data_IF_454105657514
#
_entry.id   IF_454105657514
#
_cell.length_a   1.000
_cell.length_b   1.000
_cell.length_c   1.000
_cell.angle_alpha   90.00
_cell.angle_beta   90.00
_cell.angle_gamma   90.00
#
_symmetry.space_group_name_H-M   'P 1'
#
loop_
_entity.id
_entity.type
_entity.pdbx_description
1 polymer ?
#
# COMPACT_ATOMS: atom_id res chain seq x y z
N UNK A 1 -56.28 13.95 -85.97
CA UNK A 1 -55.76 12.62 -85.70
C UNK A 1 -55.55 12.87 -84.19
N UNK A 2 -55.70 12.32 -82.85
CA UNK A 2 -56.43 10.77 -82.03
C UNK A 2 -54.75 10.33 -81.95
N UNK A 3 -53.70 10.52 -80.96
CA UNK A 3 -54.32 10.13 -79.89
C UNK A 3 -53.07 9.99 -78.86
N UNK A 4 -52.38 10.40 -77.87
CA UNK A 4 -51.89 10.42 -76.72
C UNK A 4 -51.83 10.11 -75.30
N UNK A 5 -51.60 9.10 -74.96
CA UNK A 5 -52.41 8.50 -73.39
C UNK A 5 -51.33 9.08 -72.33
N UNK A 6 -52.26 9.30 -71.48
CA UNK A 6 -52.44 9.66 -70.20
C UNK A 6 -51.00 8.22 -69.63
N UNK A 7 -50.32 8.90 -68.76
CA UNK A 7 -49.47 8.38 -67.82
C UNK A 7 -49.20 9.29 -66.34
N UNK A 8 -50.19 8.59 -65.15
CA UNK A 8 -50.41 8.97 -63.94
C UNK A 8 -49.34 8.67 -63.25
N UNK A 9 -48.22 9.19 -63.11
CA UNK A 9 -47.29 8.56 -62.44
C UNK A 9 -47.47 9.76 -60.54
N UNK A 10 -48.29 9.16 -59.80
CA UNK A 10 -48.06 9.75 -58.55
C UNK A 10 -46.79 9.20 -57.25
N UNK A 11 -45.90 9.95 -57.27
CA UNK A 11 -44.88 9.76 -56.31
C UNK A 11 -45.14 9.95 -54.92
N UNK A 12 -45.76 9.49 -54.10
CA UNK A 12 -45.85 10.07 -52.85
C UNK A 12 -44.68 9.92 -52.00
N UNK A 13 -44.46 11.43 -51.91
CA UNK A 13 -43.36 11.77 -50.93
C UNK A 13 -43.41 11.50 -49.39
N UNK A 14 -42.81 10.45 -49.39
CA UNK A 14 -43.04 9.67 -47.36
C UNK A 14 -42.12 10.83 -47.30
N UNK A 15 -42.83 11.76 -46.06
CA UNK A 15 -42.29 12.37 -45.03
C UNK A 15 -41.30 11.61 -43.92
N UNK A 16 -40.03 11.29 -44.16
CA UNK A 16 -39.57 11.13 -42.85
C UNK A 16 -39.73 12.00 -41.94
N UNK A 17 -40.46 12.22 -40.79
CA UNK A 17 -39.97 12.88 -39.61
C UNK A 17 -39.26 11.96 -38.39
N UNK A 18 -38.09 12.14 -39.41
CA UNK A 18 -37.12 11.87 -38.34
C UNK A 18 -37.03 12.75 -37.02
N UNK A 19 -37.20 11.78 -36.17
CA UNK A 19 -37.06 12.66 -34.86
C UNK A 19 -35.70 12.67 -34.55
N UNK A 20 -34.41 13.96 -35.66
CA UNK A 20 -33.36 13.99 -34.78
C UNK A 20 -33.72 14.46 -33.37
N UNK A 21 -33.52 13.60 -32.11
CA UNK A 21 -32.79 13.78 -31.27
C UNK A 21 -31.13 14.76 -31.01
N UNK A 22 -31.74 16.21 -31.25
CA UNK A 22 -30.54 16.55 -31.71
C UNK A 22 -29.25 16.59 -30.31
N UNK A 23 -28.26 15.99 -30.09
CA UNK A 23 -27.28 15.51 -28.99
C UNK A 23 -27.53 17.47 -27.99
N UNK A 24 -27.83 17.70 -27.21
CA UNK A 24 -27.84 18.53 -26.41
C UNK A 24 -26.24 19.06 -26.30
N UNK A 25 -26.39 19.98 -26.77
CA UNK A 25 -24.70 20.47 -26.30
C UNK A 25 -24.33 20.74 -25.29
N UNK A 26 -23.70 20.40 -24.48
CA UNK A 26 -23.20 20.48 -22.98
C UNK A 26 -22.94 22.29 -23.23
N UNK A 27 -23.70 23.42 -22.58
CA UNK A 27 -23.52 24.71 -22.60
C UNK A 27 -22.55 24.80 -21.35
N UNK A 28 -21.35 24.90 -21.58
CA UNK A 28 -20.51 25.05 -20.62
C UNK A 28 -20.24 26.59 -19.98
N UNK A 29 -20.96 27.61 -20.61
CA UNK A 29 -21.33 29.08 -20.49
C UNK A 29 -22.23 28.73 -19.41
N UNK A 30 -23.43 28.34 -19.80
CA UNK A 30 -24.48 28.07 -18.71
C UNK A 30 -24.47 27.40 -17.47
N UNK A 31 -24.15 25.84 -17.70
CA UNK A 31 -23.52 25.23 -16.96
C UNK A 31 -22.09 25.02 -16.19
N UNK A 32 -21.86 24.63 -15.00
CA UNK A 32 -20.62 24.74 -14.32
C UNK A 32 -20.83 23.44 -13.12
N UNK A 33 -20.08 22.98 -13.19
CA UNK A 33 -20.35 22.05 -12.06
C UNK A 33 -18.79 21.89 -11.43
N UNK A 34 -18.65 21.51 -10.14
CA UNK A 34 -17.49 20.45 -9.56
C UNK A 34 -17.52 19.72 -8.85
N UNK A 35 -16.99 18.38 -9.37
CA UNK A 35 -16.91 17.25 -9.29
C UNK A 35 -15.40 16.45 -8.75
N UNK A 36 -14.92 15.00 -8.24
CA UNK A 36 -13.51 14.49 -7.91
C UNK A 36 -13.78 14.00 -9.72
N UNK A 37 -12.46 13.69 -9.93
CA UNK A 37 -11.67 13.62 -11.52
C UNK A 37 -11.77 11.98 -11.10
N UNK A 38 -12.13 10.66 -10.18
CA UNK A 38 -12.28 9.66 -10.49
C UNK A 38 -13.08 9.45 -9.00
N UNK A 39 -14.21 8.15 -9.25
CA UNK A 39 -15.15 7.93 -9.05
C UNK A 39 -14.81 7.09 -7.03
N UNK A 40 -13.20 6.25 -7.38
CA UNK A 40 -12.12 5.72 -6.69
C UNK A 40 -10.73 6.18 -6.84
N UNK A 41 -10.26 5.95 -5.48
CA UNK A 41 -8.76 5.93 -5.48
C UNK A 41 -8.38 5.21 -4.08
N UNK A 42 -6.52 4.69 -4.44
CA UNK A 42 -6.62 4.04 -3.10
C UNK A 42 -4.56 4.54 -2.83
N UNK A 43 -4.34 3.83 -1.39
CA UNK A 43 -3.02 4.06 -1.23
C UNK A 43 -2.43 3.52 0.04
N UNK A 44 -1.40 2.98 0.24
CA UNK A 44 -1.17 1.86 1.07
C UNK A 44 -0.71 2.85 2.27
N UNK A 45 -1.51 1.75 3.61
CA UNK A 45 -1.06 2.26 5.36
C UNK A 45 -0.14 3.49 5.24
N UNK A 46 1.02 2.26 4.32
CA UNK A 46 2.57 3.17 4.95
C UNK A 46 3.01 4.29 3.85
N UNK A 47 2.33 4.53 2.95
CA UNK A 47 2.08 5.93 2.13
C UNK A 47 2.41 7.16 2.90
N UNK A 48 1.86 7.17 3.64
CA UNK A 48 1.82 8.62 4.81
C UNK A 48 1.23 9.68 4.34
N UNK A 49 1.31 10.63 3.21
CA UNK A 49 0.69 11.74 2.43
C UNK A 49 -0.10 11.56 1.35
N UNK A 50 -1.38 11.43 1.08
CA UNK A 50 -2.08 11.54 -0.19
C UNK A 50 -2.83 12.75 -0.59
N UNK A 51 -3.01 12.88 -2.11
CA UNK A 51 -3.54 14.30 -2.41
C UNK A 51 -4.51 13.65 -3.68
N UNK A 52 -5.91 14.19 -2.71
CA UNK A 52 -6.84 14.05 -3.80
C UNK A 52 -7.19 15.32 -4.58
N UNK A 53 -7.90 15.49 -5.64
CA UNK A 53 -8.11 16.71 -6.10
C UNK A 53 -9.71 17.33 -6.94
N UNK A 54 -10.00 17.56 -6.84
CA UNK A 54 -11.44 18.09 -7.55
C UNK A 54 -11.49 18.94 -9.28
N UNK A 55 -12.39 19.12 -9.84
CA UNK A 55 -12.13 19.27 -10.62
C UNK A 55 -13.46 20.04 -10.98
N UNK A 56 -13.15 21.70 -11.84
CA UNK A 56 -14.21 22.57 -12.33
C UNK A 56 -14.52 22.27 -13.28
N UNK A 57 -15.82 21.67 -13.92
CA UNK A 57 -16.39 21.97 -15.26
C UNK A 57 -16.97 22.92 -15.88
N UNK A 58 -16.27 23.91 -16.39
CA UNK A 58 -17.22 25.71 -16.60
C UNK A 58 -16.45 25.95 -17.69
N UNK A 59 -16.74 27.53 -18.40
CA UNK A 59 -15.72 28.40 -18.82
C UNK A 59 -15.14 28.75 -18.50
N UNK A 60 -14.63 29.98 -17.89
CA UNK A 60 -13.86 30.53 -17.18
C UNK A 60 -13.96 31.02 -15.52
N UNK A 61 -13.05 30.61 -14.86
CA UNK A 61 -13.30 30.45 -13.26
C UNK A 61 -13.13 32.31 -13.18
N UNK A 62 -14.04 32.79 -13.15
CA UNK A 62 -13.19 34.42 -12.53
C UNK A 62 -13.09 34.93 -11.42
N UNK A 63 -13.74 34.01 -10.63
CA UNK A 63 -13.18 34.66 -8.98
C UNK A 63 -12.72 32.89 -8.34
N UNK A 64 -12.19 33.52 -6.71
CA UNK A 64 -12.16 32.24 -6.04
C UNK A 64 -13.43 31.90 -5.67
N UNK A 65 -13.57 30.43 -4.99
CA UNK A 65 -14.86 29.90 -4.50
C UNK A 65 -13.75 28.46 -4.33
N UNK A 66 -15.04 27.84 -2.49
CA UNK A 66 -14.19 27.19 -1.78
C UNK A 66 -15.46 25.70 -1.99
N UNK A 67 -14.59 24.59 -1.80
CA UNK A 67 -15.92 23.63 -2.01
C UNK A 67 -15.50 22.71 -0.23
N UNK A 68 -16.71 22.66 0.35
CA UNK A 68 -16.93 21.69 1.72
C UNK A 68 -16.43 20.38 1.30
N UNK A 69 -16.25 19.19 1.72
CA UNK A 69 -16.36 18.09 1.51
C UNK A 69 -16.51 17.30 2.96
N UNK A 70 -17.40 16.02 2.93
CA UNK A 70 -17.69 15.87 4.39
C UNK A 70 -16.95 14.32 3.93
N UNK A 71 -16.44 13.69 4.87
CA UNK A 71 -15.72 12.22 5.01
C UNK A 71 -16.64 11.59 6.19
N UNK A 72 -16.80 10.38 5.83
CA UNK A 72 -17.19 9.16 6.38
C UNK A 72 -16.79 8.08 5.99
N UNK A 73 -16.89 6.80 7.04
CA UNK A 73 -16.47 5.16 6.32
C UNK A 73 -16.00 4.64 7.41
N UNK A 74 -15.46 3.74 7.21
CA UNK A 74 -14.91 2.43 8.27
C UNK A 74 -13.75 2.76 9.04
N UNK A 75 -12.45 3.77 8.54
CA UNK A 75 -11.48 4.54 8.90
C UNK A 75 -12.09 5.62 9.78
N UNK A 76 -11.30 5.65 10.80
CA UNK A 76 -11.20 6.77 12.26
C UNK A 76 -10.24 7.58 12.09
N UNK A 77 -10.73 8.73 12.21
CA UNK A 77 -9.78 10.08 11.87
C UNK A 77 -9.09 10.21 13.24
N UNK A 78 -7.86 9.98 13.46
CA UNK A 78 -6.69 10.24 14.50
C UNK A 78 -6.52 9.06 14.88
N UNK A 79 -6.55 7.72 13.71
CA UNK A 79 -6.67 6.87 14.34
C UNK A 79 -5.87 5.77 12.98
N UNK A 80 -6.41 5.95 11.60
CA UNK A 80 -6.27 5.79 10.65
C UNK A 80 -5.58 6.43 9.49
N UNK A 81 -6.23 7.77 9.53
CA UNK A 81 -5.84 9.34 9.08
C UNK A 81 -5.56 10.42 9.63
N UNK A 82 -5.24 11.79 9.24
CA UNK A 82 -5.55 13.22 9.63
C UNK A 82 -6.15 13.53 8.29
N UNK A 83 -7.09 14.95 8.57
CA UNK A 83 -7.37 16.03 7.77
C UNK A 83 -7.32 17.40 8.44
N UNK A 84 -6.26 17.69 7.76
CA UNK A 84 -6.22 19.39 8.74
C UNK A 84 -7.19 20.01 8.25
N UNK A 85 -7.68 20.17 6.92
CA UNK A 85 -8.96 20.83 6.32
C UNK A 85 -9.96 20.02 5.17
N UNK A 86 -10.71 19.92 5.49
CA UNK A 86 -12.48 19.40 4.68
C UNK A 86 -12.73 20.31 3.65
N UNK A 87 -11.73 21.55 3.68
CA UNK A 87 -12.24 22.44 2.43
C UNK A 87 -10.96 22.78 1.60
N UNK A 88 -11.31 22.87 0.17
CA UNK A 88 -10.35 23.22 -0.84
C UNK A 88 -10.51 24.04 -1.82
N UNK A 89 -9.88 25.03 -1.95
CA UNK A 89 -10.02 26.56 -2.68
C UNK A 89 -9.70 25.78 -4.18
N UNK A 90 -10.98 26.71 -5.14
CA UNK A 90 -10.29 27.03 -6.38
C UNK A 90 -9.73 28.06 -6.82
N UNK A 91 -8.67 28.63 -6.99
CA UNK A 91 -8.27 29.95 -7.58
C UNK A 91 -8.74 30.42 -8.75
N UNK A 92 -9.27 31.86 -8.90
CA UNK A 92 -9.62 32.28 -10.57
C UNK A 92 -8.39 31.65 -11.33
N UNK A 93 -8.86 31.60 -12.71
CA UNK A 93 -8.55 30.74 -13.85
C UNK A 93 -8.08 29.14 -13.29
N UNK A 94 -7.94 28.73 -12.45
CA UNK A 94 -7.56 27.60 -12.58
C UNK A 94 -9.12 26.22 -12.72
N UNK A 95 -8.75 25.31 -13.21
CA UNK A 95 -9.58 24.27 -13.58
C UNK A 95 -9.43 22.95 -12.26
N UNK A 96 -8.89 23.25 -11.01
CA UNK A 96 -7.83 21.97 -10.38
C UNK A 96 -8.05 22.92 -9.51
N UNK A 97 -8.57 21.75 -8.07
CA UNK A 97 -8.50 22.63 -6.54
C UNK A 97 -7.09 22.92 -6.18
N UNK A 98 -6.91 23.33 -5.32
CA UNK A 98 -5.52 23.26 -4.40
C UNK A 98 -5.86 21.58 -3.63
N UNK A 99 -4.99 20.96 -3.29
CA UNK A 99 -4.97 19.85 -2.65
C UNK A 99 -5.87 19.54 -1.52
N UNK A 100 -7.15 18.71 -1.50
CA UNK A 100 -7.52 18.05 -0.26
C UNK A 100 -6.37 16.90 0.28
N UNK A 101 -6.09 17.28 0.88
CA UNK A 101 -4.77 16.43 1.49
C UNK A 101 -5.27 15.44 2.99
N UNK A 102 -5.10 14.02 2.76
CA UNK A 102 -5.21 13.18 3.80
C UNK A 102 -3.70 12.40 4.58
N UNK A 103 -3.42 12.69 5.85
CA UNK A 103 -2.24 12.18 6.09
C UNK A 103 -2.81 10.61 6.51
N UNK A 104 -2.20 9.97 5.95
CA UNK A 104 -2.26 7.99 6.64
C UNK A 104 -1.55 7.75 7.54
N UNK A 105 -1.67 7.37 8.56
CA UNK A 105 -1.61 6.72 9.64
C UNK A 105 -0.97 5.25 9.60
N UNK A 106 0.51 5.50 9.61
CA UNK A 106 0.76 3.67 9.58
C UNK A 106 0.64 2.93 10.54
N UNK A 107 -0.37 2.01 10.95
CA UNK A 107 -0.75 1.55 12.04
C UNK A 107 -0.47 -0.28 12.25
N UNK A 108 0.66 -0.54 12.71
CA UNK A 108 1.14 -2.03 12.63
C UNK A 108 0.76 -2.62 13.64
N UNK A 109 -0.18 -2.57 14.31
CA UNK A 109 -1.18 -3.24 15.15
C UNK A 109 -3.02 -3.55 15.17
N UNK A 110 -3.28 -2.90 13.67
CA UNK A 110 -4.07 -2.95 13.25
C UNK A 110 -4.61 -4.96 12.44
N UNK A 111 -6.24 -4.73 12.25
CA UNK A 111 -6.09 -5.83 11.74
C UNK A 111 -5.96 -6.03 10.08
N UNK A 112 -5.21 -7.04 9.58
CA UNK A 112 -5.35 -6.60 8.30
C UNK A 112 -6.43 -6.69 7.27
N UNK A 113 -7.29 -5.97 6.98
CA UNK A 113 -8.73 -4.93 7.01
C UNK A 113 -8.44 -3.86 6.01
N UNK A 114 -8.20 -3.68 4.53
CA UNK A 114 -8.40 -2.31 3.80
C UNK A 114 -9.88 -1.78 4.65
N UNK A 115 -9.15 -0.49 5.02
CA UNK A 115 -10.20 0.18 5.18
C UNK A 115 -10.84 1.44 4.56
N UNK A 116 -11.91 2.04 4.07
CA UNK A 116 -12.30 3.27 3.29
C UNK A 116 -13.26 4.30 3.80
N UNK A 117 -12.83 5.16 3.18
CA UNK A 117 -13.45 6.89 3.42
C UNK A 117 -14.00 7.19 2.42
N UNK A 118 -15.63 7.48 2.26
CA UNK A 118 -16.60 7.96 1.55
C UNK A 118 -16.18 9.62 1.64
N UNK A 119 -15.81 9.74 0.45
CA UNK A 119 -15.23 11.80 0.47
C UNK A 119 -16.50 12.09 -0.54
N UNK A 120 -17.62 13.00 0.42
CA UNK A 120 -18.76 14.02 -0.46
C UNK A 120 -18.24 15.06 -0.67
N UNK A 121 -18.51 16.18 -1.86
CA UNK A 121 -19.25 17.24 -1.80
C UNK A 121 -20.51 17.84 -1.20
N UNK A 122 -20.15 18.00 -0.50
CA UNK A 122 -21.42 18.99 1.09
C UNK A 122 -21.84 20.16 0.64
N UNK A 123 -20.69 21.11 0.31
CA UNK A 123 -21.65 22.34 -0.21
C UNK A 123 -20.05 23.38 -0.96
N UNK A 124 -21.30 23.85 -2.12
CA UNK A 124 -19.85 25.09 -2.61
C UNK A 124 -20.27 26.61 -2.54
N UNK A 125 -19.43 27.28 -2.34
CA UNK A 125 -19.28 28.59 -2.01
C UNK A 125 -19.86 29.65 -2.45
N UNK A 126 -19.96 29.20 -4.07
CA UNK A 126 -20.54 29.79 -5.12
C UNK A 126 -22.19 29.25 -5.25
N UNK A 127 -22.80 29.69 -5.20
CA UNK A 127 -24.09 29.43 -5.27
C UNK A 127 -24.33 28.91 -7.45
N UNK A 128 -23.46 29.27 -8.49
CA UNK A 128 -24.03 29.46 -10.06
C UNK A 128 -23.20 28.02 -10.15
N UNK A 129 -22.25 27.11 -9.28
CA UNK A 129 -21.37 26.16 -9.18
C UNK A 129 -22.50 25.00 -8.98
N UNK A 130 -22.93 23.75 -9.63
CA UNK A 130 -23.46 22.64 -9.27
C UNK A 130 -22.67 21.61 -8.87
N UNK A 131 -22.81 20.75 -8.31
CA UNK A 131 -22.59 19.48 -7.72
C UNK A 131 -22.63 18.13 -8.47
N UNK A 132 -21.20 18.31 -8.49
CA UNK A 132 -21.11 16.47 -9.64
C UNK A 132 -21.48 16.96 -11.26
N UNK A 133 -21.41 15.95 -12.03
CA UNK A 133 -21.32 16.30 -13.64
C UNK A 133 -23.00 16.19 -14.29
N UNK A 134 -23.48 16.76 -14.71
CA UNK A 134 -24.61 17.00 -15.08
C UNK A 134 -26.21 17.68 -14.84
N UNK A 135 -26.96 17.69 -15.19
CA UNK A 135 -28.15 18.39 -14.91
C UNK A 135 -29.38 17.19 -14.07
N UNK A 136 -29.22 16.07 -14.71
CA UNK A 136 -29.70 14.92 -14.13
C UNK A 136 -28.93 13.69 -13.69
N UNK A 137 -29.33 13.31 -12.35
CA UNK A 137 -28.28 11.99 -12.16
C UNK A 137 -27.30 12.53 -12.22
N UNK A 138 -26.79 13.74 -11.30
CA UNK A 138 -25.32 14.01 -11.55
C UNK A 138 -24.75 12.66 -10.79
N UNK A 139 -23.13 12.77 -11.49
CA UNK A 139 -22.20 11.84 -11.66
C UNK A 139 -20.91 12.19 -10.35
N UNK A 140 -19.51 11.82 -9.81
CA UNK A 140 -18.82 12.40 -9.58
C UNK A 140 -18.65 13.51 -8.62
N UNK A 141 -20.13 13.13 -7.65
CA UNK A 141 -20.35 14.07 -6.34
C UNK A 141 -19.70 13.25 -5.31
N UNK A 142 -19.29 12.31 -5.24
CA UNK A 142 -18.47 11.85 -4.16
C UNK A 142 -17.46 10.68 -4.50
N UNK A 143 -16.43 10.19 -4.24
CA UNK A 143 -15.73 9.53 -4.46
C UNK A 143 -15.39 8.47 -2.98
N UNK A 144 -14.71 7.16 -2.91
CA UNK A 144 -14.42 5.97 -2.31
C UNK A 144 -12.54 6.02 -2.13
N UNK A 145 -12.37 6.68 -0.82
CA UNK A 145 -10.56 6.42 -0.98
C UNK A 145 -10.57 4.97 0.11
N UNK A 146 -9.93 4.33 -0.30
CA UNK A 146 -9.54 2.58 0.28
C UNK A 146 -8.20 3.27 0.72
N UNK A 147 -7.96 3.07 1.81
CA UNK A 147 -6.38 2.84 2.99
C UNK A 147 -5.98 1.01 2.24
N UNK A 148 -5.23 0.88 2.04
CA UNK A 148 -4.74 -0.36 2.05
C UNK A 148 -4.28 -0.72 2.76
N UNK A 149 -4.32 -1.45 3.73
CA UNK A 149 -3.13 -2.34 4.76
C UNK A 149 -2.16 -3.03 4.21
N UNK A 150 -1.28 -2.90 5.07
CA UNK A 150 0.11 -3.85 4.45
C UNK A 150 0.90 -4.66 5.73
N UNK A 151 -0.05 -4.52 6.83
CA UNK A 151 0.15 -5.82 7.60
C UNK A 151 -0.79 -7.02 6.68
N UNK A 152 -0.04 -8.90 7.12
CA UNK A 152 -0.16 -9.52 6.55
C UNK A 152 -0.97 -10.51 8.06
N UNK A 153 -1.87 -11.12 7.49
CA UNK A 153 -2.74 -12.40 8.76
C UNK A 153 -1.64 -12.94 9.87
N UNK A 154 -0.87 -13.11 9.10
CA UNK A 154 0.36 -14.14 9.77
C UNK A 154 0.59 -13.27 10.64
N UNK A 155 1.69 -14.42 11.81
CA UNK A 155 2.12 -13.85 12.90
C UNK A 155 4.26 -14.61 12.69
N UNK A 156 4.98 -14.30 13.73
CA UNK A 156 6.29 -14.89 13.78
C UNK A 156 6.39 -16.52 13.52
N UNK A 157 4.91 -17.48 13.51
CA UNK A 157 4.85 -18.72 13.55
C UNK A 157 5.30 -19.56 12.00
N UNK A 158 5.02 -18.14 11.58
CA UNK A 158 5.33 -18.66 10.07
C UNK A 158 6.72 -18.94 9.93
N UNK A 159 7.77 -18.26 10.51
CA UNK A 159 9.14 -18.45 10.76
C UNK A 159 9.71 -20.07 11.17
N UNK A 160 8.25 -20.88 11.92
CA UNK A 160 8.82 -22.52 12.50
C UNK A 160 8.58 -22.81 11.45
N UNK A 161 9.33 -22.74 10.10
CA UNK A 161 9.33 -23.58 9.19
C UNK A 161 10.25 -24.01 8.32
N UNK A 162 10.22 -24.88 7.05
CA UNK A 162 11.60 -24.80 6.38
C UNK A 162 12.15 -23.68 6.44
N UNK A 163 13.41 -22.75 6.02
CA UNK A 163 13.65 -21.77 5.54
C UNK A 163 14.64 -22.05 4.88
N UNK A 164 15.01 -20.96 4.35
CA UNK A 164 16.27 -20.60 2.99
C UNK A 164 16.84 -19.64 3.47
N UNK A 165 18.38 -19.87 3.39
CA UNK A 165 18.72 -18.53 3.38
C UNK A 165 19.52 -17.77 1.68
N UNK A 166 19.90 -16.76 1.55
CA UNK A 166 20.47 -16.16 0.49
C UNK A 166 21.33 -17.05 -0.30
N UNK A 167 21.94 -18.13 -0.13
CA UNK A 167 22.49 -19.28 -0.82
C UNK A 167 22.20 -19.90 -1.11
N UNK A 168 20.38 -20.17 -1.07
CA UNK A 168 19.67 -21.92 -1.41
C UNK A 168 20.12 -22.59 -0.10
N UNK A 169 21.05 -22.53 0.73
CA UNK A 169 20.62 -23.82 1.74
C UNK A 169 19.61 -23.84 2.78
N UNK A 170 18.77 -24.81 2.83
CA UNK A 170 18.27 -25.54 3.78
C UNK A 170 18.34 -25.39 5.35
N UNK A 171 17.57 -24.69 5.86
CA UNK A 171 17.48 -24.13 7.30
C UNK A 171 15.86 -24.89 7.70
N UNK A 172 15.83 -25.43 9.13
CA UNK A 172 14.35 -25.55 9.76
C UNK A 172 14.71 -24.45 11.16
N UNK A 173 13.49 -24.20 10.70
CA UNK A 173 13.17 -23.19 12.40
C UNK A 173 11.84 -23.80 12.66
N UNK A 174 11.87 -23.22 13.66
CA UNK A 174 10.60 -23.65 15.33
C UNK A 174 10.86 -22.48 15.99
N UNK A 175 9.12 -22.21 16.31
CA UNK A 175 9.13 -20.66 17.01
C UNK A 175 8.53 -21.42 18.29
N UNK A 176 8.88 -21.12 19.74
CA UNK A 176 8.82 -21.01 20.96
C UNK A 176 8.70 -19.60 21.46
N UNK A 177 7.30 -19.33 21.73
CA UNK A 177 6.93 -18.01 22.04
C UNK A 177 7.94 -16.77 21.32
N UNK A 178 8.40 -15.98 21.55
CA UNK A 178 9.57 -15.20 20.74
C UNK A 178 10.80 -15.26 19.98
N UNK A 179 11.06 -16.51 20.60
CA UNK A 179 12.33 -16.91 19.99
C UNK A 179 12.11 -18.47 18.88
N UNK A 180 13.18 -18.20 17.69
CA UNK A 180 13.37 -18.31 16.63
C UNK A 180 14.14 -19.34 16.73
N UNK A 181 14.02 -20.93 16.97
CA UNK A 181 15.48 -21.92 17.11
C UNK A 181 15.58 -22.00 15.34
N UNK A 182 16.56 -22.14 15.06
CA UNK A 182 17.13 -22.40 13.29
C UNK A 182 18.38 -23.52 13.84
N UNK A 183 17.75 -24.15 13.04
CA UNK A 183 18.98 -25.22 12.67
C UNK A 183 19.48 -25.77 10.64
N UNK A 184 20.24 -25.84 10.40
CA UNK A 184 21.07 -26.14 8.98
C UNK A 184 22.48 -25.28 9.40
N UNK A 185 22.48 -25.10 7.64
CA UNK A 185 23.65 -24.46 7.57
C UNK A 185 23.41 -22.88 7.50
N UNK A 186 23.68 -22.17 8.56
CA UNK A 186 23.28 -20.66 8.68
C UNK A 186 24.39 -20.14 8.08
N UNK A 187 25.70 -20.68 8.53
CA UNK A 187 27.10 -19.74 8.47
C UNK A 187 27.59 -19.83 7.10
N UNK A 188 27.15 -20.47 6.17
CA UNK A 188 27.53 -20.70 4.89
C UNK A 188 28.67 -21.50 4.59
N UNK A 189 28.95 -22.30 5.45
CA UNK A 189 30.25 -23.22 5.89
C UNK A 189 30.33 -24.57 6.01
N UNK A 190 29.10 -24.86 6.40
CA UNK A 190 28.77 -26.51 6.87
C UNK A 190 27.76 -26.92 7.67
N UNK A 191 27.15 -28.23 8.49
CA UNK A 191 26.71 -27.71 9.45
C UNK A 191 27.05 -27.86 10.47
N UNK A 192 27.01 -27.12 11.81
CA UNK A 192 27.62 -26.93 12.76
C UNK A 192 27.60 -28.30 13.77
N UNK A 193 27.88 -29.09 14.72
CA UNK A 193 27.34 -29.99 15.85
C UNK A 193 26.44 -29.62 16.56
N UNK A 194 26.69 -28.25 16.81
CA UNK A 194 25.74 -27.54 17.87
C UNK A 194 24.65 -26.73 17.05
N UNK A 195 23.93 -26.81 15.84
CA UNK A 195 23.44 -26.35 14.83
C UNK A 195 22.04 -25.86 15.50
N UNK A 196 21.72 -25.22 16.69
CA UNK A 196 20.66 -24.70 17.04
C UNK A 196 20.43 -23.55 17.67
N UNK A 197 20.48 -21.99 16.62
CA UNK A 197 20.85 -21.04 17.28
C UNK A 197 19.63 -20.35 17.48
N UNK A 198 19.38 -19.72 18.51
CA UNK A 198 18.23 -18.92 19.35
C UNK A 198 18.47 -17.96 18.96
N UNK A 199 17.26 -17.40 17.82
CA UNK A 199 17.13 -15.88 17.86
C UNK A 199 15.85 -15.01 18.76
N UNK A 200 16.02 -14.57 19.37
CA UNK A 200 15.19 -13.60 19.57
C UNK A 200 14.46 -12.66 18.77
N UNK A 201 13.41 -12.68 18.19
CA UNK A 201 12.65 -11.61 17.28
C UNK A 201 11.63 -10.68 18.49
N UNK A 202 11.72 -9.36 18.16
CA UNK A 202 11.14 -8.56 19.17
C UNK A 202 10.76 -7.27 18.05
N UNK A 203 9.48 -7.66 18.47
CA UNK A 203 8.63 -6.43 17.76
C UNK A 203 8.84 -5.25 17.78
N UNK A 204 8.67 -3.78 16.96
CA UNK A 204 8.86 -2.97 17.33
C UNK A 204 7.78 -2.03 18.39
N UNK A 205 6.60 -2.54 18.43
CA UNK A 205 5.64 -2.10 18.86
C UNK A 205 5.33 -3.54 19.70
N UNK A 206 4.50 -3.65 20.53
CA UNK A 206 3.68 -4.89 21.30
C UNK A 206 2.70 -5.45 20.00
N UNK A 207 2.59 -6.35 19.09
CA UNK A 207 1.89 -7.12 18.17
C UNK A 207 2.47 -6.68 16.75
N UNK A 208 3.29 -5.85 16.83
CA UNK A 208 3.61 -5.39 15.03
C UNK A 208 4.23 -6.90 14.58
N UNK A 209 4.20 -7.10 13.29
CA UNK A 209 4.37 -8.16 12.00
C UNK A 209 5.95 -7.80 11.81
N UNK A 210 6.78 -6.59 12.44
CA UNK A 210 8.14 -6.51 12.13
C UNK A 210 9.25 -6.01 13.12
N UNK A 211 10.27 -6.23 13.41
CA UNK A 211 11.07 -5.99 14.74
C UNK A 211 12.08 -6.12 14.55
N UNK A 212 13.23 -6.44 15.19
CA UNK A 212 14.43 -7.13 15.97
C UNK A 212 14.82 -8.26 15.83
N UNK A 213 16.01 -9.10 15.36
CA UNK A 213 16.06 -10.16 15.17
C UNK A 213 17.38 -9.93 16.24
N UNK A 214 17.97 -10.58 17.46
CA UNK A 214 18.93 -10.49 18.45
C UNK A 214 19.11 -12.03 18.93
N UNK A 215 20.49 -12.48 18.74
CA UNK A 215 20.96 -13.40 19.76
C UNK A 215 22.43 -13.01 20.47
N UNK A 216 22.00 -13.72 21.69
CA UNK A 216 23.72 -13.86 22.15
C UNK A 216 24.81 -14.82 21.54
N UNK A 217 25.93 -14.74 22.55
CA UNK A 217 26.91 -15.07 22.02
C UNK A 217 26.44 -16.82 21.95
N UNK A 218 26.83 -16.94 21.04
CA UNK A 218 26.14 -18.60 20.78
C UNK A 218 27.69 -20.14 20.46
N UNK A 219 27.23 -20.93 21.35
CA UNK A 219 28.56 -21.65 21.13
C UNK A 219 28.18 -22.55 20.20
N UNK A 220 28.49 -22.57 18.54
CA UNK A 220 28.07 -23.72 17.59
C UNK A 220 28.76 -24.88 17.93
N UNK A 221 30.03 -25.31 18.64
CA UNK A 221 30.77 -26.21 19.18
C UNK A 221 32.01 -26.70 18.12
N UNK A 222 32.15 -27.78 18.21
CA UNK A 222 33.33 -28.79 17.69
C UNK A 222 33.26 -29.18 16.47
N UNK A 223 33.97 -28.29 15.31
CA UNK A 223 33.65 -28.75 14.35
C UNK A 223 34.66 -30.07 13.67
N UNK A 224 34.51 -30.75 12.35
CA UNK A 224 35.55 -31.66 12.45
C UNK A 224 36.55 -31.86 11.80
N UNK A 225 36.62 -30.17 11.70
CA UNK A 225 38.09 -30.04 11.27
C UNK A 225 39.07 -29.93 12.80
N UNK A 226 38.28 -30.32 13.79
CA UNK A 226 38.71 -30.15 15.22
C UNK A 226 39.30 -28.56 15.54
N UNK A 227 38.19 -27.30 15.39
CA UNK A 227 38.42 -26.54 16.10
C UNK A 227 36.68 -26.08 16.71
N UNK A 228 36.44 -25.28 17.76
CA UNK A 228 35.31 -24.79 18.53
C UNK A 228 35.11 -23.61 17.77
N UNK A 229 33.67 -22.92 17.46
CA UNK A 229 33.25 -22.23 17.08
C UNK A 229 32.37 -21.77 17.86
N UNK A 230 32.26 -20.20 17.75
CA UNK A 230 31.10 -19.18 18.56
C UNK A 230 30.61 -18.27 17.15
N UNK A 231 29.17 -18.18 17.51
CA UNK A 231 28.87 -16.75 16.78
C UNK A 231 28.31 -15.50 17.67
N UNK A 232 28.88 -14.55 17.27
CA UNK A 232 28.45 -13.06 17.89
C UNK A 232 28.03 -12.46 17.00
N UNK A 233 27.07 -11.88 17.41
CA UNK A 233 25.96 -10.52 16.76
C UNK A 233 26.71 -9.16 16.50
N UNK A 234 26.72 -9.15 15.49
CA UNK A 234 27.73 -7.94 14.85
C UNK A 234 26.74 -6.63 14.70
N UNK A 235 25.70 -6.66 14.42
CA UNK A 235 24.52 -5.79 14.64
C UNK A 235 23.37 -6.35 14.62
N UNK A 236 22.29 -5.34 15.26
CA UNK A 236 21.19 -5.97 15.31
C UNK A 236 20.27 -5.99 13.75
N UNK A 237 19.99 -7.25 13.91
CA UNK A 237 19.23 -7.32 12.67
C UNK A 237 18.00 -7.44 12.68
N UNK A 238 16.65 -7.57 11.47
CA UNK A 238 15.69 -7.52 10.98
C UNK A 238 14.53 -8.56 10.94
N UNK A 239 13.54 -8.48 11.53
CA UNK A 239 12.39 -9.26 10.70
C UNK A 239 11.22 -8.71 10.52
N UNK A 240 10.92 -9.50 9.55
CA UNK A 240 9.16 -9.09 8.44
C UNK A 240 8.43 -9.92 8.27
N UNK A 241 7.62 -9.97 9.05
CA UNK A 241 6.46 -11.41 8.62
C UNK A 241 5.93 -11.74 7.62
N UNK A 242 5.74 -10.57 6.96
CA UNK A 242 4.68 -10.46 5.72
C UNK A 242 5.19 -10.75 4.52
N UNK A 243 6.73 -9.99 4.05
CA UNK A 243 7.81 -10.91 3.48
C UNK A 243 8.20 -12.17 3.69
N UNK A 244 8.18 -12.68 4.68
CA UNK A 244 9.12 -13.64 5.60
C UNK A 244 10.32 -13.63 5.46
N UNK A 245 10.75 -12.64 6.00
CA UNK A 245 11.92 -12.29 5.70
C UNK A 245 13.03 -12.27 7.34
N UNK A 246 14.10 -12.67 7.56
CA UNK A 246 14.86 -12.80 8.49
C UNK A 246 16.71 -11.98 7.96
N UNK A 247 16.78 -10.50 8.24
CA UNK A 247 18.02 -10.34 8.26
C UNK A 247 18.88 -10.51 9.26
N UNK A 248 19.70 -11.36 9.49
CA UNK A 248 20.81 -11.52 10.44
C UNK A 248 22.50 -11.01 9.94
N UNK A 249 23.08 -10.57 10.67
CA UNK A 249 24.64 -9.83 10.50
C UNK A 249 25.47 -10.27 11.68
N UNK A 250 26.58 -11.69 11.61
CA UNK A 250 27.27 -12.06 13.09
C UNK A 250 28.64 -12.25 12.29
N UNK A 251 29.81 -12.31 13.22
CA UNK A 251 30.94 -12.89 13.43
C UNK A 251 31.19 -13.89 13.92
N UNK A 252 31.84 -14.70 12.92
CA UNK A 252 32.19 -16.41 13.69
C UNK A 252 33.75 -16.03 13.69
N UNK A 253 33.62 -16.85 15.27
CA UNK A 253 35.23 -16.94 16.18
C UNK A 253 35.82 -18.63 15.78
N UNK A 254 36.59 -18.39 15.68
CA UNK A 254 37.49 -19.93 16.35
C UNK A 254 38.17 -20.08 17.65
N UNK A 255 38.89 -20.73 18.72
CA UNK A 255 39.60 -20.80 19.43
C UNK A 255 41.07 -21.36 18.63
N UNK A 256 42.02 -20.50 18.91
CA UNK A 256 43.78 -20.30 18.49
C UNK A 256 43.90 -21.82 18.85
N UNK A 257 43.83 -22.27 20.09
CA UNK A 257 43.80 -24.14 20.67
C UNK A 257 43.35 -24.88 19.94
N UNK A 258 42.63 -24.73 19.44
CA UNK A 258 41.39 -25.86 18.77
C UNK A 258 40.05 -25.89 19.54
N UNK A 259 40.18 -26.35 21.17
CA UNK A 259 39.61 -26.22 22.00
C UNK A 259 39.75 -25.55 23.31
N UNK A 260 40.88 -24.88 23.18
CA UNK A 260 41.43 -24.10 24.39
C UNK A 260 42.06 -22.68 23.62
N UNK A 261 42.38 -21.67 24.50
CA UNK A 261 42.90 -20.51 23.80
C UNK A 261 41.78 -19.48 23.94
N UNK A 262 42.08 -18.31 22.90
CA UNK A 262 41.41 -16.95 22.86
C UNK A 262 40.69 -17.32 21.73
N UNK A 263 39.35 -16.76 21.83
CA UNK A 263 38.63 -16.58 20.18
C UNK A 263 39.27 -15.82 19.72
N UNK A 264 39.47 -16.36 18.47
CA UNK A 264 39.93 -15.39 17.19
C UNK A 264 38.74 -14.87 16.04
N UNK A 265 38.65 -13.78 15.76
CA UNK A 265 37.91 -13.37 14.67
C UNK A 265 38.12 -14.55 13.02
N UNK A 266 37.10 -14.95 12.35
CA UNK A 266 37.70 -15.44 10.93
C UNK A 266 36.78 -14.60 10.06
N UNK A 267 35.14 -14.38 10.07
CA UNK A 267 34.80 -13.56 8.79
C UNK A 267 33.25 -13.20 9.86
N UNK A 268 32.67 -12.53 9.08
CA UNK A 268 31.18 -12.41 8.78
C UNK A 268 30.46 -13.04 7.99
N UNK A 269 29.09 -13.08 8.56
CA UNK A 269 28.20 -13.47 7.76
C UNK A 269 26.93 -12.57 7.61
N UNK A 270 26.65 -12.18 7.09
CA UNK A 270 25.67 -11.22 5.86
C UNK A 270 24.19 -12.12 5.66
N UNK A 271 23.46 -12.24 6.55
CA UNK A 271 22.26 -13.66 5.91
C UNK A 271 20.94 -12.72 5.57
N UNK A 272 20.01 -13.65 4.43
CA UNK A 272 18.94 -12.81 4.67
C UNK A 272 18.55 -14.55 4.72
N UNK A 273 17.49 -14.93 5.38
CA UNK A 273 16.79 -15.85 5.70
C UNK A 273 15.34 -15.59 4.89
N UNK A 274 14.42 -16.30 4.03
CA UNK A 274 13.46 -16.40 3.92
C UNK A 274 12.48 -17.85 3.76
N UNK A 275 10.96 -17.56 4.09
CA UNK A 275 10.25 -18.52 3.69
C UNK A 275 10.46 -19.22 2.35
N UNK A 276 10.68 -20.57 1.96
CA UNK A 276 10.72 -21.00 0.26
C UNK A 276 9.73 -20.50 -0.38
#
# INVERSE_FOLDING_TARGET
MKTLKYLFILVTALSFVGCEETPTLYDFERYKFVSFINEDDSALENEGVHDIFLRYDGSTLEEDFTVTLAVVGTAQEGVDYNIDSKTVLFKAGEVKSEPFTIEIIDNLLDGAEDLSLDISIESVSNPNIDIGVGIVNQSNKAMVFTIVDDECPEDIEVFGTQLVNENGNTLTGSINGNVLSLTGNIANYGSFPNANLEITLTPVAAGAKIGSATFDDFDAGLAGDGYEYQFRLAEEGTYEVCTGKINVKFWVYYLSGKTTGDWVYWYTVDTEITIP
#
